data_IF_764364434837
#
_entry.id   IF_764364434837
#
_cell.length_a   1.000
_cell.length_b   1.000
_cell.length_c   1.000
_cell.angle_alpha   90.00
_cell.angle_beta   90.00
_cell.angle_gamma   90.00
#
_symmetry.space_group_name_H-M   'P 1'
#
loop_
_entity.id
_entity.type
_entity.pdbx_description
1 polymer ?
#
# COMPACT_ATOMS: atom_id res chain seq x y z
N UNK A 1 -1.89 10.74 5.94
CA UNK A 1 -2.25 10.22 5.54
C UNK A 1 -2.41 8.40 6.24
N UNK A 2 -3.28 8.12 6.54
CA UNK A 2 -3.79 6.33 7.66
C UNK A 2 -4.15 5.78 6.27
N UNK A 3 -5.18 6.30 5.79
CA UNK A 3 -5.59 5.10 4.72
C UNK A 3 -4.89 4.43 3.23
N UNK A 4 -4.02 4.87 2.97
CA UNK A 4 -2.72 4.18 1.89
C UNK A 4 -2.66 3.18 2.76
N UNK A 5 -2.15 3.30 3.95
CA UNK A 5 -1.33 2.48 4.81
C UNK A 5 -1.99 1.17 5.54
N UNK A 6 -3.42 1.32 5.57
CA UNK A 6 -4.65 0.82 6.40
C UNK A 6 -4.47 -0.56 5.27
N UNK A 7 -4.69 0.28 4.12
CA UNK A 7 -5.01 -0.31 2.21
C UNK A 7 -4.12 -1.61 2.26
N UNK A 8 -2.97 -0.82 2.15
CA UNK A 8 -1.86 -1.96 2.04
C UNK A 8 -2.03 -2.69 2.99
N UNK A 9 -1.95 -2.60 4.23
CA UNK A 9 -2.17 -3.42 5.51
C UNK A 9 -3.50 -4.67 5.45
N UNK A 10 -4.04 -4.35 4.70
CA UNK A 10 -5.47 -5.44 4.29
C UNK A 10 -4.92 -6.45 2.90
N UNK A 11 -4.13 -5.67 2.06
CA UNK A 11 -3.68 -6.54 1.14
C UNK A 11 -2.62 -7.28 1.57
N UNK A 12 -1.67 -7.13 2.65
CA UNK A 12 -0.78 -8.08 3.41
C UNK A 12 -1.48 -9.32 3.94
N UNK A 13 -2.67 -9.08 4.44
CA UNK A 13 -3.56 -10.31 5.35
C UNK A 13 -4.26 -10.85 4.37
N UNK A 14 -4.67 -10.41 3.09
CA UNK A 14 -5.84 -11.28 2.31
C UNK A 14 -4.52 -12.02 1.85
N UNK A 15 -3.48 -11.60 1.20
CA UNK A 15 -2.59 -12.35 0.53
C UNK A 15 -1.50 -13.60 1.51
N UNK A 16 -1.54 -13.08 2.79
CA UNK A 16 -0.62 -13.63 3.92
C UNK A 16 1.02 -13.39 3.39
N UNK A 17 1.23 -12.17 2.97
CA UNK A 17 2.40 -11.82 2.79
C UNK A 17 3.27 -10.54 4.13
N UNK A 18 4.45 -10.65 4.28
CA UNK A 18 4.87 -9.81 5.24
C UNK A 18 4.78 -8.39 4.53
N UNK A 19 5.30 -7.38 5.18
CA UNK A 19 5.66 -6.01 4.33
C UNK A 19 7.08 -6.32 3.78
N UNK A 20 7.77 -6.97 4.78
CA UNK A 20 9.52 -7.57 4.52
C UNK A 20 9.25 -8.69 3.28
N UNK A 21 8.66 -9.00 2.89
CA UNK A 21 8.12 -9.83 1.63
C UNK A 21 8.25 -8.67 0.40
N UNK A 22 6.96 -7.55 0.58
CA UNK A 22 6.64 -7.05 -0.72
C UNK A 22 7.98 -6.09 -0.25
N UNK A 23 8.65 -5.69 0.61
CA UNK A 23 9.86 -4.73 0.14
C UNK A 23 10.76 -5.91 -0.55
N UNK A 24 11.24 -6.82 -0.19
CA UNK A 24 11.73 -7.72 -0.93
C UNK A 24 11.43 -8.36 -2.69
N UNK A 25 10.54 -8.46 -3.00
CA UNK A 25 9.86 -8.24 -4.24
C UNK A 25 9.67 -7.45 -5.06
N UNK A 26 9.38 -5.83 -4.19
CA UNK A 26 9.03 -4.96 -5.07
C UNK A 26 10.48 -3.69 -5.30
N UNK A 27 11.55 -4.21 -4.49
CA UNK A 27 12.58 -3.85 -4.33
C UNK A 27 12.52 -1.93 -3.57
N UNK A 28 11.29 -1.93 -2.89
CA UNK A 28 10.64 -1.03 -2.11
C UNK A 28 11.44 -1.23 -0.55
N UNK A 29 12.13 -0.24 0.33
CA UNK A 29 12.38 -0.48 1.49
C UNK A 29 11.32 -0.49 2.57
N UNK A 30 11.71 -1.26 3.91
CA UNK A 30 10.69 -1.71 4.61
C UNK A 30 10.49 -0.46 5.70
N UNK A 31 11.27 0.44 5.53
CA UNK A 31 11.55 1.87 6.37
C UNK A 31 10.60 2.57 5.66
N UNK A 32 10.54 2.38 4.37
CA UNK A 32 9.31 3.29 3.83
C UNK A 32 7.82 3.16 4.31
N UNK A 33 7.52 1.50 4.63
CA UNK A 33 6.36 1.27 5.05
C UNK A 33 6.21 1.75 6.54
N UNK A 34 7.38 2.14 7.24
CA UNK A 34 7.41 2.49 8.69
C UNK A 34 6.90 3.95 8.67
N UNK A 35 7.59 4.27 7.66
CA UNK A 35 6.89 6.09 7.54
C UNK A 35 5.56 6.14 7.54
N UNK A 36 5.27 5.73 6.26
CA UNK A 36 4.10 5.98 6.33
C UNK A 36 3.10 5.28 7.10
N UNK A 37 3.39 4.08 7.81
CA UNK A 37 2.44 3.52 8.91
C UNK A 37 2.27 4.89 10.24
N UNK A 38 3.55 5.68 10.23
CA UNK A 38 3.68 6.24 11.74
C UNK A 38 3.45 8.00 10.41
N UNK A 39 2.24 7.74 9.36
CA UNK A 39 2.35 9.47 8.94
C UNK A 39 3.57 10.59 8.77
N UNK A 40 4.66 10.07 8.62
CA UNK A 40 5.69 11.10 8.65
C UNK A 40 6.08 11.56 7.34
N UNK A 41 5.51 10.22 6.18
CA UNK A 41 5.42 10.69 4.84
C UNK A 41 4.64 10.18 4.11
N UNK A 42 3.96 11.07 2.94
CA UNK A 42 2.63 10.38 2.13
C UNK A 42 3.67 9.37 0.38
N UNK A 43 2.55 8.50 0.75
CA UNK A 43 3.21 7.79 -0.25
C UNK A 43 2.99 8.55 -2.00
N UNK A 44 4.32 8.66 -2.67
CA UNK A 44 4.22 9.08 -3.92
C UNK A 44 3.39 8.00 -4.87
N UNK A 45 2.70 8.35 -6.00
CA UNK A 45 2.42 7.78 -6.93
C UNK A 45 3.15 6.63 -7.59
N UNK A 46 4.40 6.69 -7.92
CA UNK A 46 5.23 5.98 -8.49
C UNK A 46 5.23 4.40 -7.50
N UNK A 47 5.71 5.16 -6.12
CA UNK A 47 5.47 3.78 -5.11
C UNK A 47 3.84 3.39 -5.19
N UNK A 48 2.95 3.85 -4.86
CA UNK A 48 1.60 3.03 -5.19
C UNK A 48 1.26 2.10 -6.16
N UNK A 49 1.81 2.79 -7.06
CA UNK A 49 1.90 1.99 -8.60
C UNK A 49 2.14 0.71 -8.23
N UNK A 50 3.96 0.87 -8.08
CA UNK A 50 4.26 -0.62 -7.46
C UNK A 50 3.96 -1.51 -7.03
N UNK A 51 3.04 -1.22 -5.86
CA UNK A 51 2.32 -1.95 -5.19
C UNK A 51 1.03 -2.64 -5.73
N UNK A 52 0.40 -1.53 -6.73
CA UNK A 52 -1.00 -2.06 -8.04
C UNK A 52 -0.47 -2.69 -8.20
N UNK A 53 0.66 -3.08 -8.74
CA UNK A 53 0.82 -4.27 -9.96
C UNK A 53 1.40 -5.12 -9.15
N UNK A 54 2.00 -4.59 -8.12
CA UNK A 54 2.13 -6.29 -7.01
C UNK A 54 1.28 -7.04 -6.67
N UNK A 55 0.41 -6.53 -6.11
CA UNK A 55 -0.99 -7.14 -5.51
C UNK A 55 -2.12 -7.26 -6.26
N UNK A 56 -1.94 -7.17 -8.05
CA UNK A 56 -2.56 -7.11 -8.73
C UNK A 56 -3.81 -6.20 -8.60
N UNK A 57 -4.06 -5.06 -7.95
CA UNK A 57 -5.20 -3.68 -7.68
C UNK A 57 -4.92 -2.61 -8.41
N UNK A 58 -6.19 -2.07 -8.58
CA UNK A 58 -5.96 -0.49 -9.21
C UNK A 58 -4.97 0.11 -8.25
N UNK A 59 -4.26 1.51 -9.06
CA UNK A 59 -3.82 2.47 -8.22
C UNK A 59 -4.73 3.29 -7.25
N UNK A 60 -6.49 3.70 -7.94
CA UNK A 60 -7.44 4.08 -7.19
C UNK A 60 -7.78 3.14 -6.17
N UNK A 61 -7.22 1.59 -5.91
CA UNK A 61 -7.30 0.73 -4.55
C UNK A 61 -6.12 1.84 -3.13
N UNK A 62 -5.31 2.35 -3.47
CA UNK A 62 -4.58 3.29 -2.44
C UNK A 62 -5.04 4.63 -2.36
N UNK A 63 -5.64 5.30 -3.49
CA UNK A 63 -6.07 6.70 -3.38
C UNK A 63 -7.35 6.90 -3.25
N UNK A 64 -8.16 6.03 -3.21
CA UNK A 64 -9.43 6.88 -3.44
C UNK A 64 -9.65 7.12 -1.60
N UNK A 65 -10.91 8.10 -1.74
CA UNK A 65 -11.31 7.86 0.00
C UNK A 65 -12.28 6.89 0.41
N UNK A 66 -12.37 6.77 1.52
CA UNK A 66 -13.09 5.80 1.91
C UNK A 66 -15.18 5.13 1.91
N UNK A 67 -15.29 6.09 0.67
CA UNK A 67 -15.97 6.12 0.35
C UNK A 67 -16.72 6.28 -1.53
N UNK A 68 -16.88 4.51 -1.80
CA UNK A 68 -18.04 4.41 -2.82
C UNK A 68 -17.90 3.03 -2.92
N UNK A 69 -18.23 1.96 -2.22
CA UNK A 69 -18.46 0.91 -2.55
C UNK A 69 -20.49 1.12 -3.54
N UNK A 70 -20.26 1.34 -4.76
CA UNK A 70 -21.23 1.58 -5.60
C UNK A 70 -21.25 -0.15 -6.23
N UNK A 71 -22.20 -0.95 -5.34
CA UNK A 71 -22.94 -2.18 -6.08
C UNK A 71 -23.88 -1.98 -4.62
#
# INVERSE_FOLDING_TARGET
>A
MRAAYERFKCLLDEQHVSAYKVAKDTGLTSTLFSEWKKGKSSPKVDKLLILSNYFNVPLEYFIAPAEKSIS
#
